data_IF_100437546151
#
_entry.id   IF_100437546151
#
_cell.length_a   1.000
_cell.length_b   1.000
_cell.length_c   1.000
_cell.angle_alpha   90.00
_cell.angle_beta   90.00
_cell.angle_gamma   90.00
#
_symmetry.space_group_name_H-M   'P 1'
#
loop_
_entity.id
_entity.type
_entity.pdbx_description
1 polymer ?
#
# COMPACT_ATOMS: atom_id res chain seq x y z
N UNK A 1 19.46 -1.16 16.69
CA UNK A 1 18.05 -1.95 15.81
C UNK A 1 16.90 -2.37 16.92
N UNK A 2 15.64 -1.67 16.81
CA UNK A 2 14.30 -2.69 17.50
C UNK A 2 13.60 -3.42 16.55
N UNK A 3 13.56 -4.29 17.45
CA UNK A 3 12.83 -5.54 16.73
C UNK A 3 11.63 -5.75 17.33
N UNK A 4 10.76 -5.54 15.87
CA UNK A 4 8.75 -6.30 16.67
C UNK A 4 8.65 -6.89 15.20
N UNK A 5 7.85 -7.72 15.79
CA UNK A 5 7.13 -8.78 15.45
C UNK A 5 5.96 -8.54 14.23
N UNK A 6 5.97 -9.18 13.06
CA UNK A 6 4.95 -8.55 11.85
C UNK A 6 4.59 -9.89 11.50
N UNK A 7 3.62 -10.14 10.40
CA UNK A 7 3.54 -10.93 9.17
C UNK A 7 3.97 -10.85 8.24
N UNK A 8 4.75 -12.10 7.47
CA UNK A 8 5.33 -11.46 6.12
C UNK A 8 4.29 -10.71 4.85
N UNK A 9 4.70 -9.91 4.07
CA UNK A 9 3.64 -9.51 3.28
C UNK A 9 3.20 -10.29 2.45
N UNK A 10 3.65 -11.08 2.20
CA UNK A 10 3.42 -11.87 0.77
C UNK A 10 2.36 -12.50 0.16
N UNK A 11 2.42 -13.84 0.77
CA UNK A 11 1.45 -14.89 0.53
C UNK A 11 0.73 -15.40 1.48
N UNK A 12 -0.62 -16.10 1.24
CA UNK A 12 -0.98 -17.03 2.52
C UNK A 12 -0.32 -17.98 3.26
N UNK A 13 0.55 -18.08 3.24
CA UNK A 13 1.22 -19.00 4.21
C UNK A 13 1.67 -18.54 5.76
N UNK A 14 1.45 -17.12 5.57
CA UNK A 14 1.56 -16.33 6.92
C UNK A 14 2.55 -16.46 7.72
N UNK A 15 4.01 -16.69 7.45
CA UNK A 15 5.14 -16.43 7.71
C UNK A 15 5.46 -15.39 8.70
N UNK A 16 5.76 -15.81 10.14
CA UNK A 16 6.34 -14.46 11.19
C UNK A 16 7.57 -14.19 10.71
N UNK A 17 7.34 -12.97 11.55
CA UNK A 17 9.01 -12.35 10.93
C UNK A 17 9.08 -11.06 12.40
N UNK A 18 10.45 -11.48 12.13
CA UNK A 18 10.87 -10.06 13.40
C UNK A 18 11.56 -8.78 12.19
N UNK A 19 11.32 -7.68 12.38
CA UNK A 19 11.37 -6.40 11.64
C UNK A 19 12.38 -5.53 12.32
N UNK A 20 13.80 -5.40 12.15
CA UNK A 20 14.15 -4.36 12.32
C UNK A 20 14.69 -3.20 11.93
N UNK A 21 13.98 -2.21 12.72
CA UNK A 21 13.96 -0.79 13.10
C UNK A 21 15.13 0.24 13.22
N UNK A 22 15.83 0.74 12.40
CA UNK A 22 17.06 2.30 13.31
C UNK A 22 16.62 3.28 12.13
N UNK A 23 16.63 4.17 13.33
CA UNK A 23 16.22 5.31 12.49
C UNK A 23 15.31 5.81 11.79
N UNK A 24 13.68 5.46 12.50
CA UNK A 24 12.78 5.26 11.52
C UNK A 24 12.56 4.63 10.21
N UNK A 25 13.70 3.96 9.72
CA UNK A 25 13.71 2.74 8.65
C UNK A 25 13.81 1.43 9.13
N UNK A 26 13.44 0.81 8.15
CA UNK A 26 13.71 -0.98 8.58
C UNK A 26 14.55 -1.27 7.70
N UNK A 27 15.73 -2.07 8.49
CA UNK A 27 16.89 -2.01 7.97
C UNK A 27 17.33 -3.67 7.73
N UNK A 28 16.62 -4.35 8.47
CA UNK A 28 16.48 -5.71 8.66
C UNK A 28 15.50 -6.75 8.67
N UNK A 29 15.54 -7.83 8.09
CA UNK A 29 14.30 -8.55 8.45
C UNK A 29 14.28 -10.26 8.42
N UNK A 30 14.40 -11.12 9.33
CA UNK A 30 14.34 -12.46 9.91
C UNK A 30 13.31 -13.38 9.70
N UNK A 31 13.22 -14.32 9.56
CA UNK A 31 11.83 -15.28 10.42
C UNK A 31 12.04 -15.10 11.68
N UNK A 32 10.67 -15.02 12.53
CA UNK A 32 10.61 -15.38 13.85
C UNK A 32 10.62 -16.97 14.32
N UNK A 33 11.70 -17.02 15.24
CA UNK A 33 11.82 -18.51 15.57
C UNK A 33 11.04 -18.83 16.39
N UNK A 34 10.01 -18.30 17.01
CA UNK A 34 8.61 -18.39 17.88
C UNK A 34 7.72 -18.72 17.00
N UNK A 35 7.34 -18.05 15.62
CA UNK A 35 6.28 -18.34 14.83
C UNK A 35 5.99 -19.83 14.89
N UNK A 36 4.72 -20.35 14.76
CA UNK A 36 4.53 -21.75 14.58
C UNK A 36 4.63 -22.13 12.95
N UNK A 37 4.66 -21.51 12.15
CA UNK A 37 3.76 -21.33 10.29
C UNK A 37 5.43 -21.80 10.10
N UNK A 38 6.38 -20.92 10.35
CA UNK A 38 7.55 -21.09 9.49
C UNK A 38 9.04 -21.22 10.77
N UNK A 39 8.89 -21.32 12.00
CA UNK A 39 9.90 -22.00 12.78
C UNK A 39 11.33 -21.01 12.81
N UNK A 40 11.03 -19.69 12.36
CA UNK A 40 12.65 -18.81 11.80
C UNK A 40 12.77 -18.71 10.33
N UNK A 41 12.31 -19.48 9.93
CA UNK A 41 12.41 -20.07 8.21
C UNK A 41 11.76 -18.43 7.60
N UNK A 42 12.56 -18.13 6.34
CA UNK A 42 11.27 -17.63 4.95
C UNK A 42 12.45 -18.27 3.71
N UNK A 43 11.40 -18.16 2.65
CA UNK A 43 11.55 -17.78 1.53
C UNK A 43 12.39 -16.61 1.07
N UNK A 44 12.89 -16.43 -0.29
CA UNK A 44 13.94 -15.74 -0.67
C UNK A 44 12.42 -13.87 -0.72
N UNK A 45 11.65 -14.22 -1.11
CA UNK A 45 10.97 -12.97 -0.96
C UNK A 45 10.78 -11.91 0.37
N UNK A 46 10.66 -12.95 1.60
CA UNK A 46 10.64 -12.31 3.69
C UNK A 46 12.15 -12.21 3.58
N UNK A 47 12.94 -13.20 3.09
CA UNK A 47 14.61 -12.33 3.43
C UNK A 47 14.81 -10.87 2.47
N UNK A 48 14.07 -10.34 1.72
CA UNK A 48 14.05 -9.30 1.43
C UNK A 48 12.97 -8.07 1.58
N UNK A 49 12.23 -8.20 2.45
CA UNK A 49 11.09 -7.12 2.73
C UNK A 49 11.82 -6.36 3.46
N UNK A 50 12.33 -6.55 3.91
CA UNK A 50 13.40 -4.25 3.96
C UNK A 50 12.97 -3.70 2.56
N UNK A 51 13.20 -4.17 1.87
CA UNK A 51 13.73 -2.90 0.46
C UNK A 51 12.07 -3.41 -0.65
N UNK A 52 10.79 -3.45 -0.20
CA UNK A 52 10.21 -3.14 -0.55
C UNK A 52 8.96 -2.11 -0.44
N UNK A 53 9.93 -1.22 0.40
CA UNK A 53 8.81 0.27 0.69
C UNK A 53 9.72 1.38 0.30
N UNK A 54 10.98 0.78 -0.40
CA UNK A 54 11.56 1.99 -0.73
C UNK A 54 11.98 2.00 -2.50
N UNK A 55 11.06 1.59 -3.28
CA UNK A 55 11.25 1.87 -4.70
C UNK A 55 11.51 3.41 -4.56
N UNK A 56 12.24 3.89 -6.00
CA UNK A 56 12.69 5.44 -5.65
C UNK A 56 11.17 5.72 -6.34
N UNK A 57 10.02 5.60 -7.21
CA UNK A 57 8.87 5.97 -7.79
C UNK A 57 7.96 5.36 -6.86
N UNK A 58 8.02 5.14 -5.45
CA UNK A 58 6.60 5.37 -4.73
C UNK A 58 6.37 6.63 -4.97
N UNK A 59 5.15 6.66 -4.86
CA UNK A 59 3.78 7.32 -5.08
C UNK A 59 3.72 8.50 -3.60
N UNK A 60 3.98 9.27 -3.63
CA UNK A 60 3.73 10.55 -2.43
C UNK A 60 2.90 11.31 -2.76
N UNK A 61 2.03 11.23 -3.60
CA UNK A 61 0.49 12.14 -3.64
C UNK A 61 -1.03 11.55 -4.77
N UNK A 62 -1.89 11.67 -3.95
CA UNK A 62 -2.94 11.78 -4.81
C UNK A 62 -2.73 12.11 -6.50
N UNK A 63 -3.13 11.37 -7.62
CA UNK A 63 -2.89 11.67 -8.64
C UNK A 63 -4.05 11.61 -9.69
N UNK A 64 -4.96 12.39 -10.35
CA UNK A 64 -5.94 12.84 -11.07
C UNK A 64 -5.95 12.71 -12.29
N UNK A 65 -6.61 11.71 -13.33
CA UNK A 65 -6.69 12.55 -14.78
C UNK A 65 -7.10 13.56 -15.08
N UNK A 66 -6.41 14.52 -15.61
CA UNK A 66 -6.97 15.98 -15.61
C UNK A 66 -6.96 16.48 -16.77
N UNK A 67 -7.81 16.86 -17.65
CA UNK A 67 -8.07 17.84 -18.97
C UNK A 67 -8.59 18.97 -18.64
N UNK A 68 -8.23 20.32 -18.89
CA UNK A 68 -8.71 21.63 -19.01
C UNK A 68 -9.08 21.57 -17.63
N UNK A 69 -8.19 21.44 -16.77
CA UNK A 69 -8.17 22.50 -15.14
C UNK A 69 -9.36 21.14 -13.99
N UNK A 70 -10.29 20.21 -14.74
CA UNK A 70 -11.14 19.34 -14.59
C UNK A 70 -10.84 17.67 -14.72
N UNK A 71 -11.49 16.89 -13.65
CA UNK A 71 -11.69 15.36 -13.64
C UNK A 71 -11.92 15.03 -15.71
N UNK A 72 -10.93 14.26 -16.28
CA UNK A 72 -11.03 13.72 -17.94
C UNK A 72 -10.68 12.26 -17.56
N UNK A 73 -11.85 11.58 -18.44
CA UNK A 73 -11.22 9.90 -18.51
C UNK A 73 -10.14 10.02 -19.70
N UNK A 74 -9.82 10.71 -20.40
CA UNK A 74 -8.87 10.94 -21.03
C UNK A 74 -7.41 11.93 -21.13
N UNK A 75 -7.90 12.08 -19.32
CA UNK A 75 -6.81 13.14 -19.23
C UNK A 75 -5.26 12.43 -18.77
N UNK A 76 -4.40 12.92 -18.68
CA UNK A 76 -3.12 12.96 -17.81
C UNK A 76 -3.27 13.08 -16.54
N UNK A 77 -2.26 12.07 -15.96
CA UNK A 77 -2.36 12.07 -14.40
C UNK A 77 -1.70 13.02 -13.82
N UNK A 78 -2.10 14.18 -12.99
CA UNK A 78 -1.95 15.32 -12.84
C UNK A 78 -1.74 15.33 -10.98
N UNK A 79 -0.81 15.84 -10.16
CA UNK A 79 -1.08 15.70 -8.75
C UNK A 79 -2.11 16.67 -8.19
N UNK A 80 -2.42 15.85 -7.65
CA UNK A 80 -3.70 16.76 -6.70
C UNK A 80 -3.69 16.65 -4.89
N UNK A 81 -4.53 17.48 -4.39
CA UNK A 81 -4.75 16.87 -2.93
C UNK A 81 -5.68 16.02 -2.40
N UNK A 82 -5.15 15.66 -1.04
CA UNK A 82 -6.12 14.13 -0.45
C UNK A 82 -7.38 14.83 -0.76
N UNK A 83 -8.02 16.26 -0.34
CA UNK A 83 -9.17 16.47 -0.30
C UNK A 83 -10.27 16.68 -1.35
N UNK A 84 -9.11 17.07 -3.17
CA UNK A 84 -9.75 17.22 -4.16
C UNK A 84 -10.07 15.61 -4.76
N UNK A 85 -9.10 14.44 -3.80
CA UNK A 85 -9.42 13.17 -4.18
C UNK A 85 -10.58 13.04 -4.10
N UNK A 86 -10.70 12.71 -2.75
CA UNK A 86 -11.93 12.75 -2.00
C UNK A 86 -13.21 13.34 -2.97
N UNK A 87 -13.79 14.61 -3.03
CA UNK A 87 -14.53 14.83 -3.33
C UNK A 87 -14.87 14.76 -4.73
N UNK A 88 -13.70 14.50 -5.45
CA UNK A 88 -14.47 13.73 -7.08
C UNK A 88 -14.63 12.17 -6.35
N UNK A 89 -13.79 11.37 -5.94
CA UNK A 89 -14.63 10.00 -5.96
C UNK A 89 -16.03 10.37 -4.94
N UNK A 90 -16.30 11.13 -4.12
CA UNK A 90 -17.70 11.30 -3.15
C UNK A 90 -18.85 11.51 -4.26
N UNK A 91 -18.37 12.80 -5.37
CA UNK A 91 -19.23 12.85 -6.40
C UNK A 91 -19.17 12.06 -7.38
N UNK A 92 -18.39 10.76 -7.81
CA UNK A 92 -18.86 10.09 -8.67
C UNK A 92 -19.37 9.10 -7.83
N UNK A 93 -19.00 8.92 -6.87
CA UNK A 93 -20.26 7.33 -5.99
C UNK A 93 -21.26 7.47 -5.46
N UNK A 94 -21.75 9.10 -5.55
CA UNK A 94 -22.82 9.63 -5.19
C UNK A 94 -23.71 9.60 -6.27
N UNK A 95 -23.01 10.10 -7.51
CA UNK A 95 -23.86 9.76 -9.16
C UNK A 95 -24.42 8.40 -9.20
N UNK A 96 -23.38 7.49 -9.14
CA UNK A 96 -23.34 6.26 -9.23
C UNK A 96 -24.88 5.39 -8.33
N UNK A 97 -24.59 5.51 -7.11
CA UNK A 97 -25.32 5.36 -6.09
C UNK A 97 -27.23 5.75 -6.55
N UNK A 98 -26.96 7.20 -7.15
CA UNK A 98 -28.48 7.89 -7.25
C UNK A 98 -28.78 7.20 -8.76
N UNK A 99 -28.30 7.66 -9.65
CA UNK A 99 -28.17 6.90 -10.70
C UNK A 99 -29.20 4.83 -10.87
N UNK A 100 -28.22 4.49 -10.03
CA UNK A 100 -28.03 2.83 -10.43
C UNK A 100 -28.25 2.13 -9.01
N UNK A 101 -28.28 2.56 -8.05
CA UNK A 101 -28.33 2.09 -6.72
C UNK A 101 -26.52 1.08 -6.41
N UNK A 102 -26.64 0.96 -5.19
CA UNK A 102 -25.54 0.25 -4.43
C UNK A 102 -24.95 -1.09 -5.64
N UNK A 103 -26.07 -1.61 -6.00
CA UNK A 103 -24.85 -2.61 -7.02
C UNK A 103 -24.00 -2.07 -7.70
N UNK A 104 -24.39 -0.58 -8.36
CA UNK A 104 -23.60 -0.21 -9.74
C UNK A 104 -21.89 0.14 -8.81
N UNK A 105 -21.49 -0.21 -7.85
CA UNK A 105 -20.02 0.08 -7.52
C UNK A 105 -19.23 -1.12 -6.18
#
# INVERSE_FOLDING_TARGET
IKWDKAPCRFCGTGCGVLVGTQQGRVVACQGDPDAPVNRGLNCIKGYFLPKIMYGKDRLTQPLLRMKNGKYDKEGEFTPITWDQAFDVMEEKFKTALKEKGPESI
#
